data_IF_834760329753
#
_entry.id   IF_834760329753
#
_cell.length_a   1.000
_cell.length_b   1.000
_cell.length_c   1.000
_cell.angle_alpha   90.00
_cell.angle_beta   90.00
_cell.angle_gamma   90.00
#
_symmetry.space_group_name_H-M   'P 1'
#
loop_
_entity.id
_entity.type
_entity.pdbx_description
1 polymer ?
#
# COMPACT_ATOMS: atom_id res chain seq x y z
N UNK A 1 10.91 -16.32 10.83
CA UNK A 1 9.97 -15.35 12.03
C UNK A 1 10.29 -14.14 11.30
N UNK A 2 11.43 -13.70 10.10
CA UNK A 2 12.40 -12.61 10.10
C UNK A 2 10.53 -11.67 9.03
N UNK A 3 10.36 -12.06 8.53
CA UNK A 3 9.56 -10.92 7.73
C UNK A 3 8.18 -10.57 7.50
N UNK A 4 7.38 -11.49 8.00
CA UNK A 4 6.19 -11.62 8.36
C UNK A 4 5.92 -10.83 10.01
N UNK A 5 6.73 -10.93 10.81
CA UNK A 5 6.14 -10.04 11.82
C UNK A 5 6.97 -8.14 11.66
N UNK A 6 7.80 -8.25 11.10
CA UNK A 6 8.07 -6.88 10.30
C UNK A 6 6.64 -6.36 9.11
N UNK A 7 6.43 -7.59 8.40
CA UNK A 7 5.45 -6.91 7.76
C UNK A 7 4.01 -6.12 8.50
N UNK A 8 3.22 -7.29 9.74
CA UNK A 8 2.36 -6.76 10.80
C UNK A 8 2.57 -5.68 11.50
N UNK A 9 3.41 -5.34 11.84
CA UNK A 9 3.96 -4.22 13.15
C UNK A 9 3.78 -3.11 11.95
N UNK A 10 4.72 -2.88 10.46
CA UNK A 10 4.12 -2.08 9.64
C UNK A 10 3.20 -1.44 9.20
N UNK A 11 2.19 -2.80 9.43
CA UNK A 11 0.67 -2.56 9.17
C UNK A 11 -0.02 -1.77 10.04
N UNK A 12 0.31 -2.40 11.44
CA UNK A 12 0.07 -2.18 12.66
C UNK A 12 0.20 -0.12 12.95
N UNK A 13 1.82 -0.31 12.77
CA UNK A 13 1.64 1.35 12.87
C UNK A 13 0.96 2.49 11.80
N UNK A 14 1.04 1.59 10.51
CA UNK A 14 0.51 2.52 9.52
C UNK A 14 -1.12 2.47 10.00
N UNK A 15 -1.87 1.84 10.78
CA UNK A 15 -3.37 1.86 11.04
C UNK A 15 -2.77 2.54 12.40
N UNK A 16 -2.22 2.95 13.28
CA UNK A 16 -1.70 4.02 14.31
C UNK A 16 -1.64 5.41 14.19
N UNK A 17 -0.68 5.08 13.40
CA UNK A 17 -0.66 6.52 12.75
C UNK A 17 -1.83 7.22 12.31
N UNK A 18 -2.55 6.42 11.37
CA UNK A 18 -3.93 7.06 10.80
C UNK A 18 -5.37 7.36 12.00
N UNK A 19 -5.19 6.94 12.98
CA UNK A 19 -6.01 6.86 14.28
C UNK A 19 -5.73 7.66 14.72
N UNK A 20 -4.79 8.34 15.07
CA UNK A 20 -3.83 9.06 15.89
C UNK A 20 -4.40 10.60 15.23
N UNK A 21 -4.12 9.89 13.63
CA UNK A 21 -4.52 12.19 12.78
C UNK A 21 -5.81 12.26 12.90
N UNK A 22 -6.83 11.18 13.20
CA UNK A 22 -8.25 11.17 13.28
C UNK A 22 -9.12 11.53 14.72
N UNK A 23 -8.68 12.60 15.09
CA UNK A 23 -9.52 12.94 16.44
C UNK A 23 -10.47 12.89 16.18
N UNK A 24 -11.42 12.07 17.49
CA UNK A 24 -12.91 12.13 17.85
C UNK A 24 -13.84 11.59 17.03
N UNK A 25 -13.46 10.94 15.82
CA UNK A 25 -14.60 10.11 15.31
C UNK A 25 -14.88 10.29 13.81
N UNK A 26 -14.33 11.70 13.33
CA UNK A 26 -14.04 11.33 11.92
C UNK A 26 -12.55 10.56 11.24
N UNK A 27 -13.01 9.36 11.33
CA UNK A 27 -11.61 8.15 11.42
C UNK A 27 -11.29 8.34 9.90
N UNK A 28 -10.11 8.60 9.87
CA UNK A 28 -9.47 8.56 8.39
C UNK A 28 -9.78 9.76 7.22
N UNK A 29 -8.97 10.21 6.15
CA UNK A 29 -9.22 9.60 5.06
C UNK A 29 -10.43 8.83 4.69
N UNK A 30 -11.79 8.85 5.48
CA UNK A 30 -12.74 8.42 5.51
C UNK A 30 -12.45 6.70 5.52
N UNK A 31 -13.73 6.08 6.45
CA UNK A 31 -14.02 4.50 6.42
C UNK A 31 -14.91 4.76 5.19
N UNK A 32 -13.93 4.95 4.09
CA UNK A 32 -14.93 5.03 2.51
C UNK A 32 -14.95 2.71 2.45
N UNK A 33 -15.98 3.09 1.44
CA UNK A 33 -15.94 1.56 1.17
C UNK A 33 -14.69 0.62 0.69
N UNK A 34 -13.76 1.91 0.04
CA UNK A 34 -12.26 1.32 -0.68
C UNK A 34 -11.12 1.33 0.49
N UNK A 35 -10.89 1.79 1.93
CA UNK A 35 -10.11 2.06 2.33
C UNK A 35 -9.78 0.64 3.06
N UNK A 36 -10.93 0.02 3.13
CA UNK A 36 -11.17 -1.90 4.12
C UNK A 36 -10.05 -2.92 3.04
N UNK A 37 -10.81 -2.45 2.00
CA UNK A 37 -10.05 -3.57 0.51
C UNK A 37 -8.29 -3.44 0.84
N UNK A 38 -8.19 -2.05 0.68
CA UNK A 38 -6.70 -1.66 1.03
C UNK A 38 -5.93 -2.34 2.08
N UNK A 39 -6.81 -1.85 3.04
CA UNK A 39 -6.21 -2.78 4.48
C UNK A 39 -6.31 -4.09 4.66
N UNK A 40 -7.03 -4.64 4.08
CA UNK A 40 -6.57 -6.47 3.54
C UNK A 40 -5.85 -6.92 2.91
N UNK A 41 -5.66 -6.17 1.63
CA UNK A 41 -4.06 -6.08 0.54
C UNK A 41 -3.31 -5.83 1.20
N UNK A 42 -2.84 -5.37 2.59
CA UNK A 42 -1.53 -5.08 2.56
C UNK A 42 -0.81 -6.67 3.54
N UNK A 43 -1.48 -6.68 4.59
CA UNK A 43 -0.99 -8.03 4.90
C UNK A 43 -0.88 -9.14 4.31
N UNK A 44 -1.87 -9.51 3.07
CA UNK A 44 -2.00 -10.18 2.20
C UNK A 44 -0.41 -10.42 0.92
N UNK A 45 -0.23 -8.93 0.91
CA UNK A 45 0.78 -8.78 0.11
C UNK A 45 2.08 -8.82 0.62
N UNK A 46 1.97 -8.21 2.02
CA UNK A 46 3.42 -8.88 2.65
C UNK A 46 3.46 -10.37 2.92
N UNK A 47 2.50 -10.94 3.32
CA UNK A 47 3.33 -12.49 3.16
C UNK A 47 3.42 -13.37 1.95
N UNK A 48 2.73 -12.61 1.28
CA UNK A 48 3.10 -13.20 -0.07
C UNK A 48 4.38 -12.84 -0.69
N UNK A 49 4.84 -11.65 -0.90
CA UNK A 49 6.50 -11.27 -0.89
C UNK A 49 7.31 -11.94 -0.47
N UNK A 50 6.96 -11.74 1.32
CA UNK A 50 7.75 -12.52 2.43
C UNK A 50 8.10 -14.24 1.84
N UNK A 51 6.91 -14.54 1.37
CA UNK A 51 7.46 -16.19 1.20
C UNK A 51 7.87 -16.66 -1.15
N UNK A 52 7.47 -15.85 -1.34
CA UNK A 52 7.59 -16.32 -2.61
C UNK A 52 9.05 -15.85 -3.23
N UNK A 53 10.03 -16.66 -3.79
CA UNK A 53 11.24 -16.56 -4.37
C UNK A 53 10.20 -16.72 -5.79
N UNK A 54 9.40 -16.67 -6.13
CA UNK A 54 9.07 -16.65 -7.89
C UNK A 54 7.55 -16.28 -7.80
N UNK A 55 6.88 -15.32 -6.76
CA UNK A 55 5.66 -15.00 -6.88
C UNK A 55 4.99 -14.86 -8.81
N UNK A 56 3.90 -15.78 -9.17
CA UNK A 56 3.59 -15.56 -10.12
C UNK A 56 3.20 -14.17 -10.57
N UNK A 57 3.89 -13.55 -11.32
CA UNK A 57 3.93 -12.66 -12.19
C UNK A 57 2.48 -11.70 -12.34
N UNK A 58 2.06 -12.38 -13.08
CA UNK A 58 0.41 -12.20 -13.39
C UNK A 58 -0.60 -11.60 -12.15
N UNK A 59 -0.43 -12.53 -11.01
CA UNK A 59 -0.72 -12.05 -9.65
C UNK A 59 -0.70 -10.83 -9.17
N UNK A 60 1.12 -10.55 -8.87
CA UNK A 60 1.54 -9.46 -8.62
C UNK A 60 0.93 -8.54 -8.83
N UNK A 61 0.93 -8.58 -10.66
CA UNK A 61 0.32 -7.67 -11.18
C UNK A 61 -0.76 -7.17 -11.18
N UNK A 62 -2.01 -7.73 -10.88
CA UNK A 62 -2.92 -7.74 -10.70
C UNK A 62 -3.32 -7.40 -9.24
N UNK A 63 -2.64 -7.65 -8.51
CA UNK A 63 -2.56 -6.72 -6.75
C UNK A 63 -2.42 -5.61 -6.58
N UNK A 64 -1.40 -5.42 -7.60
CA UNK A 64 -0.80 -4.02 -8.19
C UNK A 64 -1.71 -3.27 -8.04
N UNK A 65 -2.55 -3.57 -9.59
CA UNK A 65 -3.35 -2.79 -10.16
C UNK A 65 -4.57 -2.42 -9.35
N UNK A 66 -4.63 -3.53 -8.50
CA UNK A 66 -5.90 -3.49 -7.52
C UNK A 66 -5.59 -2.68 -6.69
N UNK A 67 -4.36 -2.58 -6.15
CA UNK A 67 -4.25 -1.51 -4.71
C UNK A 67 -4.15 0.27 -5.20
N UNK A 68 -3.42 0.28 -6.79
CA UNK A 68 -3.78 1.83 -7.47
C UNK A 68 -4.92 2.20 -7.33
N UNK A 69 -6.06 1.05 -8.28
CA UNK A 69 -7.10 1.35 -8.36
C UNK A 69 -7.90 2.04 -6.83
N UNK A 70 -7.99 1.43 -6.30
CA UNK A 70 -8.50 1.51 -4.91
C UNK A 70 -8.30 3.12 -4.25
N UNK A 71 -6.80 3.34 -4.20
CA UNK A 71 -6.48 4.49 -3.95
C UNK A 71 -6.59 5.87 -4.77
N UNK A 72 -6.92 5.19 -6.23
CA UNK A 72 -7.42 6.66 -7.19
C UNK A 72 -9.34 6.73 -6.67
N UNK A 73 -9.66 5.44 -6.08
CA UNK A 73 -10.98 5.67 -5.51
C UNK A 73 -11.35 5.95 -4.41
N UNK A 74 -9.75 5.91 -3.67
CA UNK A 74 -10.31 6.49 -2.51
C UNK A 74 -9.56 8.12 -2.04
N UNK A 75 -8.76 8.61 -3.03
CA UNK A 75 -8.65 9.86 -2.88
C UNK A 75 -9.66 10.80 -4.09
N UNK A 76 -10.13 10.11 -5.21
CA UNK A 76 -11.48 10.91 -5.32
C UNK A 76 -12.70 11.13 -4.40
N UNK A 77 -13.02 9.90 -3.62
CA UNK A 77 -13.51 10.06 -3.06
C UNK A 77 -13.68 11.12 -1.89
N UNK A 78 -12.60 11.27 -1.26
CA UNK A 78 -12.34 12.07 -0.29
C UNK A 78 -12.48 13.31 -0.63
N UNK A 79 -11.94 13.80 -1.85
CA UNK A 79 -11.71 15.41 -2.33
C UNK A 79 -13.78 15.35 -2.65
N UNK A 80 -14.53 14.68 -3.14
CA UNK A 80 -15.63 14.74 -2.84
C UNK A 80 -16.20 14.84 -1.37
N UNK A 81 -16.36 14.34 -0.74
CA UNK A 81 -16.48 13.91 0.20
C UNK A 81 -16.22 15.32 1.49
N UNK A 82 -15.36 15.64 1.38
CA UNK A 82 -14.47 16.14 2.61
C UNK A 82 -13.63 16.80 1.94
N UNK A 83 -13.38 17.92 0.96
CA UNK A 83 -12.99 19.07 0.20
C UNK A 83 -12.24 19.63 0.98
N UNK A 84 -10.94 19.41 0.90
CA UNK A 84 -9.85 20.62 2.09
C UNK A 84 -9.53 19.52 3.16
N UNK A 85 -10.02 18.19 3.59
CA UNK A 85 -9.45 17.15 4.40
C UNK A 85 -8.05 17.28 4.49
N UNK A 86 -7.24 16.75 3.31
CA UNK A 86 -6.25 16.00 3.15
C UNK A 86 -5.23 17.84 3.49
N UNK A 87 -5.66 18.58 3.21
CA UNK A 87 -4.63 20.54 3.45
C UNK A 87 -5.06 20.19 5.07
N UNK A 88 -6.12 20.29 5.50
CA UNK A 88 -6.01 20.41 6.97
C UNK A 88 -5.30 19.72 7.80
N UNK A 89 -5.35 18.15 7.62
CA UNK A 89 -4.33 17.35 8.31
C UNK A 89 -2.90 17.49 7.63
N UNK A 90 -2.06 17.87 6.50
CA UNK A 90 -0.88 18.28 6.40
C UNK A 90 -0.58 19.77 6.74
N UNK A 91 -1.26 20.64 6.69
CA UNK A 91 -1.30 21.67 7.55
C UNK A 91 -0.86 21.58 9.08
N UNK A 92 -1.67 20.83 9.97
CA UNK A 92 -1.76 20.43 11.36
C UNK A 92 -0.77 19.13 11.85
N UNK A 93 -0.15 18.33 11.07
CA UNK A 93 0.76 17.25 11.16
C UNK A 93 1.59 16.80 9.80
N UNK A 94 2.24 18.02 8.90
CA UNK A 94 2.78 17.47 7.98
C UNK A 94 3.86 16.47 7.85
N UNK A 95 4.75 16.06 8.93
CA UNK A 95 5.91 14.91 9.66
C UNK A 95 4.85 13.96 9.68
N UNK A 96 3.72 13.50 10.76
CA UNK A 96 3.03 12.68 10.16
C UNK A 96 2.25 11.77 9.24
N UNK A 97 1.76 12.67 8.42
CA UNK A 97 1.03 12.82 7.17
C UNK A 97 1.82 12.41 6.23
N UNK A 98 2.87 12.98 6.14
CA UNK A 98 3.95 12.14 5.11
C UNK A 98 4.32 10.72 5.71
N UNK A 99 4.67 10.56 6.81
CA UNK A 99 5.12 9.26 7.31
C UNK A 99 4.17 8.14 6.91
N UNK A 100 2.57 8.49 7.50
CA UNK A 100 1.46 7.96 7.09
C UNK A 100 1.70 7.51 5.62
N UNK A 101 1.78 8.16 4.65
CA UNK A 101 1.48 7.86 2.88
C UNK A 101 2.87 7.06 2.81
N UNK A 102 4.17 7.60 3.69
CA UNK A 102 5.07 6.22 2.66
C UNK A 102 4.54 5.06 3.59
N UNK A 103 4.70 4.86 4.49
CA UNK A 103 4.31 3.42 4.88
C UNK A 103 2.74 2.78 4.40
N UNK A 104 2.48 3.89 4.10
CA UNK A 104 0.94 3.50 2.97
C UNK A 104 1.47 3.02 1.51
N UNK A 105 1.77 3.55 0.85
CA UNK A 105 2.99 3.52 -0.40
C UNK A 105 3.60 1.91 -0.16
N UNK A 106 4.26 2.13 1.14
CA UNK A 106 5.79 1.03 1.10
C UNK A 106 5.51 -0.02 0.63
N UNK A 107 3.96 -0.82 0.88
CA UNK A 107 4.03 -2.50 0.07
C UNK A 107 3.76 -1.91 -1.02
N UNK A 108 3.42 -1.09 -1.81
CA UNK A 108 3.10 -1.24 -3.08
C UNK A 108 4.29 -0.99 -3.93
N UNK A 109 5.24 -0.33 -3.24
CA UNK A 109 6.48 -0.29 -3.86
C UNK A 109 7.38 -1.24 -3.50
N UNK A 110 7.36 -2.32 -2.34
CA UNK A 110 7.92 -3.32 -2.82
C UNK A 110 6.95 -4.64 -3.70
N UNK A 111 5.80 -4.53 -3.69
CA UNK A 111 5.48 -4.99 -4.76
C UNK A 111 5.93 -4.90 -6.16
N UNK A 112 6.10 -3.54 -6.31
CA UNK A 112 6.71 -2.63 -7.81
C UNK A 112 7.73 -3.70 -7.75
N UNK A 113 9.05 -3.39 -6.79
CA UNK A 113 9.78 -4.25 -7.21
C UNK A 113 10.55 -5.19 -7.37
N UNK A 114 9.19 -6.22 -6.81
CA UNK A 114 9.40 -7.81 -6.75
C UNK A 114 9.12 -8.38 -8.23
N UNK A 115 7.69 -7.35 -8.59
CA UNK A 115 7.35 -7.58 -9.97
C UNK A 115 8.48 -7.10 -11.12
N UNK A 116 9.42 -5.78 -11.23
CA UNK A 116 10.45 -5.75 -11.45
C UNK A 116 11.55 -6.89 -11.88
N UNK A 117 11.61 -7.33 -10.57
CA UNK A 117 12.68 -8.25 -10.32
C UNK A 117 12.45 -9.25 -11.19
N UNK A 118 11.20 -9.88 -10.99
CA UNK A 118 10.98 -10.99 -11.86
C UNK A 118 10.65 -10.88 -13.16
N UNK A 119 10.12 -9.43 -13.65
CA UNK A 119 10.57 -9.57 -15.26
C UNK A 119 12.05 -9.22 -15.92
N UNK A 120 12.40 -8.91 -15.15
CA UNK A 120 14.15 -8.56 -15.75
C UNK A 120 15.02 -10.21 -15.72
N UNK A 121 14.62 -10.89 -14.72
CA UNK A 121 15.26 -12.00 -14.02
C UNK A 121 14.91 -12.92 -14.98
N UNK A 122 13.94 -13.29 -15.19
CA UNK A 122 13.26 -14.06 -16.04
C UNK A 122 14.01 -13.81 -17.71
N UNK A 123 13.76 -12.12 -17.86
CA UNK A 123 14.68 -11.60 -19.31
C UNK A 123 16.21 -12.38 -19.74
N UNK A 124 16.78 -12.17 -17.96
CA UNK A 124 18.13 -13.00 -18.36
C UNK A 124 18.60 -14.01 -18.18
N UNK A 125 17.18 -15.05 -18.07
CA UNK A 125 17.04 -16.39 -18.53
C UNK A 125 16.77 -16.92 -19.79
N UNK A 126 16.43 -16.16 -20.98
CA UNK A 126 16.47 -16.52 -21.92
C UNK A 126 17.49 -16.48 -22.62
N UNK A 127 18.10 -17.78 -23.14
CA UNK A 127 19.43 -17.62 -24.21
C UNK A 127 19.48 -16.93 -25.26
N UNK A 128 20.45 -16.40 -25.44
CA UNK A 128 20.47 -15.40 -26.77
C UNK A 128 20.59 -16.42 -27.77
N UNK A 129 19.47 -16.95 -28.49
CA UNK A 129 19.00 -17.64 -29.41
C UNK A 129 17.21 -17.84 -29.70
N UNK A 130 17.10 -17.10 -30.94
CA UNK A 130 16.43 -17.54 -32.09
C UNK A 130 17.01 -16.94 -33.60
#
# INVERSE_FOLDING_TARGET
>A
MGSIGAGALLWLGTQAIAFGMSKAGDGWIGPTAWSLPLVALYPIALVRFGRSRFGGTKADAAMLLMAVTLDVLLAYNIERQEPGYFAMAWDLAPSLVSTWFVLWMGWQLIALATLIRALFGRAAELPNGS
#
